data_IF_782103943894
#
_entry.id   IF_782103943894
#
_cell.length_a   1.000
_cell.length_b   1.000
_cell.length_c   1.000
_cell.angle_alpha   90.00
_cell.angle_beta   90.00
_cell.angle_gamma   90.00
#
_symmetry.space_group_name_H-M   'P 1'
#
loop_
_entity.id
_entity.type
_entity.pdbx_description
1 polymer ?
#
# COMPACT_ATOMS: atom_id res chain seq x y z
N UNK A 1 19.32 -36.25 3.08
CA UNK A 1 18.86 -35.46 4.29
C UNK A 1 18.55 -33.61 3.05
N UNK A 2 16.93 -33.26 3.14
CA UNK A 2 17.12 -32.50 2.15
C UNK A 2 16.79 -30.95 3.25
N UNK A 3 17.32 -30.14 3.13
CA UNK A 3 16.98 -28.86 3.59
C UNK A 3 16.12 -28.32 3.00
N UNK A 4 14.86 -28.00 3.79
CA UNK A 4 13.63 -27.10 3.35
C UNK A 4 14.63 -25.61 3.92
N UNK A 5 15.03 -25.06 2.55
CA UNK A 5 14.57 -23.43 3.33
C UNK A 5 13.42 -23.03 2.99
N UNK A 6 12.74 -23.42 4.53
CA UNK A 6 11.53 -22.57 4.59
C UNK A 6 11.67 -21.13 4.71
N UNK A 7 11.40 -20.39 3.31
CA UNK A 7 11.48 -18.90 3.51
C UNK A 7 10.12 -18.70 4.15
N UNK A 8 10.12 -18.91 5.34
CA UNK A 8 9.11 -18.15 6.22
C UNK A 8 8.93 -16.79 5.83
N UNK A 9 7.86 -16.67 4.88
CA UNK A 9 6.91 -15.15 4.84
C UNK A 9 7.53 -14.30 5.62
N UNK A 10 8.07 -14.09 6.17
CA UNK A 10 8.22 -13.02 7.17
C UNK A 10 7.51 -11.95 6.78
N UNK A 11 5.52 -11.86 6.97
CA UNK A 11 4.96 -11.17 6.73
C UNK A 11 5.21 -9.88 7.38
N UNK A 12 5.63 -8.62 6.63
CA UNK A 12 6.34 -7.51 7.29
C UNK A 12 5.72 -7.10 8.81
N UNK A 13 6.64 -6.81 9.47
CA UNK A 13 6.35 -6.46 11.06
C UNK A 13 5.27 -6.31 11.77
N UNK A 14 4.25 -6.84 12.12
CA UNK A 14 2.91 -6.88 12.56
C UNK A 14 2.59 -5.67 13.19
N UNK A 15 3.51 -4.49 13.70
CA UNK A 15 3.35 -3.23 14.37
C UNK A 15 2.78 -2.27 13.12
N UNK A 16 3.71 -2.44 11.54
CA UNK A 16 3.39 -2.10 10.66
C UNK A 16 2.24 -2.40 10.01
N UNK A 17 1.60 -3.69 9.61
CA UNK A 17 0.51 -3.85 9.23
C UNK A 17 -1.00 -3.48 10.13
N UNK A 18 -0.78 -3.65 11.15
CA UNK A 18 -1.66 -2.47 12.24
C UNK A 18 -1.81 -1.41 11.95
N UNK A 19 -0.22 -0.53 12.07
CA UNK A 19 -0.48 1.01 11.43
C UNK A 19 -1.66 1.36 10.20
N UNK A 20 -1.22 0.49 9.21
CA UNK A 20 -1.42 0.59 7.78
C UNK A 20 -3.32 0.63 7.87
N UNK A 21 -3.40 -0.73 8.49
CA UNK A 21 -5.28 -0.86 8.84
C UNK A 21 -5.64 -0.02 9.38
N UNK A 22 -5.01 0.04 10.56
CA UNK A 22 -5.71 1.68 11.17
C UNK A 22 -6.19 2.54 10.51
N UNK A 23 -4.87 3.18 9.78
CA UNK A 23 -5.26 4.02 8.92
C UNK A 23 -6.17 3.78 7.87
N UNK A 24 -6.35 2.82 7.24
CA UNK A 24 -7.09 2.33 6.19
C UNK A 24 -8.34 2.84 6.49
N UNK A 25 -9.06 1.79 7.73
CA UNK A 25 -9.98 1.98 8.41
C UNK A 25 -10.57 3.71 8.46
N UNK A 26 -9.82 4.21 9.09
CA UNK A 26 -9.97 6.10 9.62
C UNK A 26 -10.02 6.45 8.37
N UNK A 27 -9.42 6.49 7.25
CA UNK A 27 -9.44 7.22 5.43
C UNK A 27 -10.95 6.43 5.31
N UNK A 28 -11.27 5.41 5.21
CA UNK A 28 -12.08 4.67 4.80
C UNK A 28 -13.73 4.94 6.21
N UNK A 29 -13.98 5.16 7.10
CA UNK A 29 -14.86 5.56 7.79
C UNK A 29 -15.04 7.13 7.51
N UNK A 30 -14.21 8.19 7.20
CA UNK A 30 -14.23 9.58 7.10
C UNK A 30 -14.63 9.58 5.61
N UNK A 31 -14.07 8.81 4.41
CA UNK A 31 -15.02 8.69 3.31
C UNK A 31 -16.56 8.58 3.62
N UNK A 32 -16.66 7.58 4.28
CA UNK A 32 -17.96 6.61 4.03
C UNK A 32 -18.92 7.65 4.52
N UNK A 33 -18.48 8.15 5.73
CA UNK A 33 -19.52 9.36 6.07
C UNK A 33 -19.66 10.64 5.40
N UNK A 34 -18.50 11.18 4.45
CA UNK A 34 -18.81 12.24 3.63
C UNK A 34 -19.24 11.71 2.46
N UNK A 35 -19.48 10.44 2.16
CA UNK A 35 -20.33 9.62 0.72
C UNK A 35 -22.05 9.67 1.00
N UNK A 36 -21.84 9.36 2.60
CA UNK A 36 -23.96 9.12 2.96
C UNK A 36 -24.61 10.00 3.53
N UNK A 37 -23.48 11.73 4.04
CA UNK A 37 -23.76 12.64 4.44
C UNK A 37 -23.08 14.03 4.10
N UNK A 38 -23.77 13.76 2.73
CA UNK A 38 -23.18 15.00 2.04
C UNK A 38 -23.79 16.67 2.50
N UNK A 39 -23.33 17.45 3.92
CA UNK A 39 -23.62 18.37 4.38
C UNK A 39 -23.39 19.81 3.82
N UNK A 40 -24.58 19.66 3.09
CA UNK A 40 -24.86 20.78 1.83
C UNK A 40 -23.48 21.51 1.00
N UNK A 41 -22.18 20.93 1.06
CA UNK A 41 -21.10 21.41 0.57
C UNK A 41 -21.05 20.96 -1.22
N UNK A 42 -20.39 21.59 -1.77
CA UNK A 42 -20.44 21.28 -3.20
C UNK A 42 -19.71 20.20 -3.36
N UNK A 43 -20.20 19.63 -4.48
CA UNK A 43 -20.31 18.06 -4.67
C UNK A 43 -18.79 17.72 -5.10
N UNK A 44 -18.01 18.62 -5.96
CA UNK A 44 -16.93 18.69 -5.93
C UNK A 44 -15.70 18.85 -4.94
N UNK A 45 -15.78 19.40 -3.98
CA UNK A 45 -15.40 19.47 -2.37
C UNK A 45 -15.27 18.05 -1.88
N UNK A 46 -16.91 17.39 -2.40
CA UNK A 46 -16.47 15.70 -1.65
C UNK A 46 -15.78 14.59 -2.25
N UNK A 47 -15.85 14.95 -3.85
CA UNK A 47 -15.15 14.14 -4.80
C UNK A 47 -13.89 14.49 -4.13
N UNK A 48 -13.50 15.74 -4.47
CA UNK A 48 -11.73 16.00 -4.20
C UNK A 48 -11.26 15.53 -3.24
N UNK A 49 -12.07 15.75 -1.94
CA UNK A 49 -11.64 14.88 -0.55
C UNK A 49 -11.39 13.42 -0.68
N UNK A 50 -12.42 12.66 -1.16
CA UNK A 50 -12.24 11.48 -1.55
C UNK A 50 -11.46 10.71 -2.69
N UNK A 51 -11.48 11.48 -3.74
CA UNK A 51 -10.24 11.23 -4.93
C UNK A 51 -9.01 11.50 -4.44
N UNK A 52 -9.29 13.21 -4.69
CA UNK A 52 -7.57 13.44 -4.19
C UNK A 52 -6.83 12.81 -3.20
N UNK A 53 -7.67 12.15 -1.92
CA UNK A 53 -6.98 11.42 -0.80
C UNK A 53 -6.18 10.39 -1.53
N UNK A 54 -6.74 9.27 -2.55
CA UNK A 54 -6.01 8.57 -3.22
C UNK A 54 -4.99 8.53 -4.06
N UNK A 55 -5.65 9.96 -4.84
CA UNK A 55 -4.41 10.06 -5.66
C UNK A 55 -3.16 10.50 -4.86
N UNK A 56 -3.12 11.47 -4.11
CA UNK A 56 -2.05 11.80 -3.40
C UNK A 56 -1.29 10.36 -2.38
N UNK A 57 -2.03 9.71 -2.23
CA UNK A 57 -1.54 8.47 -1.65
C UNK A 57 -0.98 7.06 -2.42
N UNK A 58 -1.48 7.09 -3.78
CA UNK A 58 -1.01 6.09 -4.55
C UNK A 58 0.65 6.68 -4.91
N UNK A 59 0.22 8.30 -5.47
CA UNK A 59 1.68 8.95 -5.74
C UNK A 59 2.49 8.59 -4.96
N UNK A 60 2.38 8.89 -3.73
CA UNK A 60 3.34 8.83 -2.13
C UNK A 60 3.62 7.42 -2.47
N UNK A 61 3.27 6.28 -2.29
CA UNK A 61 3.21 4.63 -2.63
C UNK A 61 4.53 4.54 -3.81
N UNK A 62 4.28 4.90 -4.80
CA UNK A 62 4.93 5.32 -5.90
C UNK A 62 5.96 6.03 -5.90
N UNK A 63 6.39 6.60 -4.94
CA UNK A 63 7.71 7.88 -4.54
C UNK A 63 8.08 7.12 -4.00
N UNK A 64 7.76 6.50 -2.82
CA UNK A 64 8.70 5.59 -2.05
C UNK A 64 8.84 4.27 -2.28
N UNK A 65 8.42 3.75 -3.73
CA UNK A 65 8.63 2.62 -3.73
C UNK A 65 9.77 2.78 -5.21
N UNK A 66 9.90 3.63 -5.46
CA UNK A 66 10.92 4.05 -6.67
C UNK A 66 12.08 4.75 -6.05
N UNK A 67 11.78 5.20 -4.63
CA UNK A 67 12.62 5.82 -3.82
C UNK A 67 13.88 4.02 -3.26
N UNK A 68 12.79 3.02 -2.75
CA UNK A 68 13.77 2.18 -2.79
C UNK A 68 13.92 0.94 -3.55
N UNK A 69 13.77 1.18 -4.82
CA UNK A 69 13.83 0.28 -6.11
C UNK A 69 15.49 1.16 -6.42
N UNK A 70 15.20 2.50 -6.56
CA UNK A 70 16.73 3.34 -6.78
C UNK A 70 17.47 3.03 -6.00
N UNK A 71 17.59 2.42 -4.48
CA UNK A 71 18.48 2.00 -3.32
C UNK A 71 18.74 0.69 -3.34
N UNK A 72 18.39 0.15 -3.98
CA UNK A 72 18.82 -1.28 -4.12
C UNK A 72 19.72 -1.52 -5.05
N UNK A 73 20.75 -2.48 -4.93
CA UNK A 73 21.77 -2.88 -5.62
C UNK A 73 21.41 -4.05 -6.79
N UNK A 74 22.13 -3.84 -7.74
CA UNK A 74 21.18 -4.22 -9.22
C UNK A 74 21.46 -5.95 -9.11
N UNK A 75 21.89 -6.38 -7.85
CA UNK A 75 21.56 -8.17 -7.62
C UNK A 75 20.59 -8.48 -6.93
N UNK A 76 20.05 -7.11 -5.97
CA UNK A 76 19.12 -7.32 -5.45
C UNK A 76 17.24 -6.89 -6.28
N UNK A 77 17.87 -5.99 -6.86
CA UNK A 77 17.14 -5.35 -7.80
C UNK A 77 16.21 -7.13 -8.85
N UNK A 78 17.32 -7.77 -9.18
CA UNK A 78 17.16 -8.81 -10.14
C UNK A 78 16.70 -10.04 -9.62
N UNK A 79 16.59 -9.56 -8.41
CA UNK A 79 16.05 -11.03 -7.26
C UNK A 79 14.42 -10.31 -7.30
N UNK A 80 14.08 -9.28 -7.09
CA UNK A 80 12.43 -8.96 -6.88
C UNK A 80 11.91 -8.74 -8.15
N UNK A 81 12.82 -8.70 -9.24
CA UNK A 81 12.15 -9.01 -10.55
C UNK A 81 12.00 -9.92 -11.30
N UNK A 82 12.38 -11.14 -10.68
CA UNK A 82 12.18 -12.46 -10.97
C UNK A 82 10.58 -13.18 -10.49
N UNK A 83 9.74 -13.54 -12.23
CA UNK A 83 8.50 -13.52 -11.45
C UNK A 83 8.61 -15.40 -10.50
N UNK A 84 7.72 -14.92 -9.59
CA UNK A 84 7.50 -16.00 -8.47
C UNK A 84 7.03 -17.77 -9.38
N UNK A 85 8.08 -18.26 -10.01
CA UNK A 85 7.61 -19.17 -10.98
C UNK A 85 7.47 -20.28 -9.50
N UNK A 86 6.37 -20.64 -9.62
CA UNK A 86 5.44 -21.91 -8.39
C UNK A 86 5.98 -22.79 -9.33
N UNK A 87 6.92 -23.66 -9.34
CA UNK A 87 6.98 -24.86 -10.32
C UNK A 87 6.15 -25.48 -9.12
N UNK A 88 4.78 -26.05 -10.15
CA UNK A 88 4.11 -26.81 -9.75
C UNK A 88 4.57 -28.71 -9.48
#
# INVERSE_FOLDING_TARGET
MIYYSEQLFKMGSQRTGIAIVSMLIAIFTVGFIASTFPTGGNILTIVFYNVGGIVIFLGFAWWKYNRYIKGLTTEEQAKEARPVVHSV
#
